data_IF_449327913997
#
_entry.id   IF_449327913997
#
_cell.length_a   1.000
_cell.length_b   1.000
_cell.length_c   1.000
_cell.angle_alpha   90.00
_cell.angle_beta   90.00
_cell.angle_gamma   90.00
#
_symmetry.space_group_name_H-M   'P 1'
#
loop_
_entity.id
_entity.type
_entity.pdbx_description
1 polymer ?
#
# COMPACT_ATOMS: atom_id res chain seq x y z
N UNK A 1 5.05 2.10 11.81
CA UNK A 1 5.86 4.00 12.77
C UNK A 1 6.89 4.10 11.19
N UNK A 2 6.45 5.39 11.24
CA UNK A 2 7.06 6.40 10.22
C UNK A 2 8.17 6.58 10.47
N UNK A 3 9.48 7.33 9.61
CA UNK A 3 10.50 8.22 10.23
C UNK A 3 10.83 9.06 10.30
N UNK A 4 9.73 10.12 9.86
CA UNK A 4 9.34 11.43 11.03
C UNK A 4 9.25 11.29 12.43
N UNK A 5 8.17 10.53 12.69
CA UNK A 5 7.99 10.15 14.25
C UNK A 5 8.57 9.51 15.19
N UNK A 6 9.93 8.39 13.75
CA UNK A 6 10.55 7.68 14.59
C UNK A 6 11.68 8.89 15.18
N UNK A 7 12.01 9.71 14.46
CA UNK A 7 13.30 10.75 14.27
C UNK A 7 12.70 11.90 15.17
N UNK A 8 11.73 12.15 15.44
CA UNK A 8 11.08 12.86 16.70
C UNK A 8 11.16 11.80 18.46
N UNK A 9 10.59 10.79 18.00
CA UNK A 9 10.96 9.99 19.21
C UNK A 9 12.36 9.60 19.43
N UNK A 10 13.12 9.81 18.38
CA UNK A 10 14.45 9.25 18.65
C UNK A 10 15.54 10.65 18.89
N UNK A 11 14.77 11.62 18.39
CA UNK A 11 15.30 13.56 18.94
C UNK A 11 15.10 13.38 20.53
N UNK A 12 13.38 13.03 20.83
CA UNK A 12 13.07 12.92 22.23
C UNK A 12 13.75 12.00 23.07
N UNK A 13 13.62 10.89 22.88
CA UNK A 13 14.69 9.68 23.12
C UNK A 13 15.88 10.22 23.67
N UNK A 14 17.08 10.52 22.21
CA UNK A 14 18.10 10.95 22.89
C UNK A 14 18.86 12.06 24.10
N UNK A 15 17.61 13.14 24.33
CA UNK A 15 17.45 13.84 24.70
C UNK A 15 17.82 13.37 26.43
N UNK A 16 16.78 12.51 26.43
CA UNK A 16 16.82 11.66 27.74
C UNK A 16 18.03 10.90 27.99
N UNK A 17 18.50 9.90 27.22
CA UNK A 17 19.60 9.35 26.88
C UNK A 17 20.72 9.94 27.27
N UNK A 18 21.12 11.22 26.59
CA UNK A 18 22.45 12.21 27.29
C UNK A 18 22.44 12.46 28.71
N UNK A 19 20.97 12.56 29.12
CA UNK A 19 20.86 12.97 30.40
C UNK A 19 21.06 11.81 31.60
N UNK A 20 20.81 10.82 31.08
CA UNK A 20 20.77 9.55 31.77
C UNK A 20 22.74 9.09 31.54
N UNK A 21 23.54 9.19 30.82
CA UNK A 21 24.86 8.46 30.61
C UNK A 21 25.78 9.47 31.08
N UNK A 22 25.30 11.07 30.71
CA UNK A 22 26.58 11.97 30.85
C UNK A 22 27.52 12.18 29.58
N UNK A 23 27.44 11.05 28.24
CA UNK A 23 28.21 11.02 27.41
C UNK A 23 28.08 12.35 27.02
N UNK A 24 29.64 13.02 25.76
CA UNK A 24 29.38 13.94 24.75
C UNK A 24 28.72 14.39 24.21
N UNK A 25 27.92 15.69 24.01
CA UNK A 25 26.82 15.69 23.07
C UNK A 25 27.00 15.61 21.82
N UNK A 26 28.15 15.13 21.47
CA UNK A 26 28.78 14.91 20.54
C UNK A 26 28.95 13.17 19.95
N UNK A 27 28.42 12.46 21.06
CA UNK A 27 28.31 11.10 21.12
C UNK A 27 27.15 10.67 20.42
N UNK A 28 26.93 9.95 19.41
CA UNK A 28 25.82 9.39 18.47
C UNK A 28 24.78 8.51 19.39
N UNK A 29 23.14 9.03 18.94
CA UNK A 29 22.09 8.13 19.38
C UNK A 29 22.14 7.09 19.72
N UNK A 30 22.47 6.37 18.26
CA UNK A 30 22.26 5.29 18.45
C UNK A 30 23.50 4.18 18.89
N UNK A 31 24.37 4.73 19.48
CA UNK A 31 25.74 4.02 20.85
C UNK A 31 25.24 4.47 21.80
N UNK A 32 24.43 5.77 22.12
CA UNK A 32 23.61 5.85 23.28
C UNK A 32 22.17 5.03 24.02
N UNK A 33 21.53 4.83 22.72
CA UNK A 33 20.48 3.74 22.78
C UNK A 33 21.34 2.36 23.19
N UNK A 34 22.34 1.89 22.37
CA UNK A 34 22.53 0.49 22.84
C UNK A 34 23.58 0.74 23.80
N UNK A 35 24.42 1.80 24.70
CA UNK A 35 24.67 1.95 26.03
C UNK A 35 24.16 2.39 27.17
N UNK A 36 23.01 2.55 26.77
CA UNK A 36 21.63 2.43 27.59
C UNK A 36 20.71 1.12 28.16
N UNK A 37 21.23 0.20 27.06
CA UNK A 37 19.97 -0.80 27.30
C UNK A 37 18.27 -0.30 27.21
N UNK A 38 18.44 1.16 26.58
CA UNK A 38 16.82 2.18 26.69
C UNK A 38 16.37 1.31 24.82
N UNK A 39 15.25 0.21 24.63
CA UNK A 39 14.97 -0.02 23.37
C UNK A 39 14.45 1.45 22.40
N UNK A 40 14.45 1.27 21.40
CA UNK A 40 14.00 2.25 20.71
C UNK A 40 12.70 2.80 20.46
N UNK A 41 12.16 3.74 21.22
CA UNK A 41 10.62 4.12 21.73
C UNK A 41 9.51 3.04 20.78
N UNK A 42 10.13 3.68 19.35
CA UNK A 42 9.01 3.03 18.14
C UNK A 42 8.92 1.16 18.26
N UNK A 43 9.36 0.57 18.83
CA UNK A 43 9.49 -0.71 19.60
C UNK A 43 8.18 -1.29 19.92
N UNK A 44 8.64 -0.41 21.22
CA UNK A 44 7.04 -0.48 22.60
C UNK A 44 6.51 -0.38 22.33
N UNK A 45 5.57 0.59 21.09
CA UNK A 45 4.65 0.75 20.34
C UNK A 45 3.98 -0.22 19.57
N UNK A 46 5.27 -0.69 18.91
CA UNK A 46 4.77 -2.02 18.03
C UNK A 46 4.53 -3.63 18.71
N UNK A 47 4.91 -3.53 20.40
CA UNK A 47 4.43 -4.65 20.94
C UNK A 47 3.22 -4.50 21.49
N UNK A 48 2.44 -3.36 22.06
CA UNK A 48 1.37 -3.69 22.28
C UNK A 48 0.20 -2.88 20.78
N UNK A 49 0.82 -2.95 20.14
CA UNK A 49 -0.50 -2.83 19.19
C UNK A 49 -0.50 -4.12 18.78
N UNK A 50 0.73 -5.00 18.59
CA UNK A 50 0.27 -6.80 18.51
C UNK A 50 -0.27 -7.10 19.43
N UNK A 51 -0.46 -6.91 20.85
CA UNK A 51 -1.23 -7.36 21.83
C UNK A 51 -2.28 -7.29 21.98
N UNK A 52 -2.60 -5.98 21.52
CA UNK A 52 -4.24 -5.40 20.75
C UNK A 52 -5.04 -6.17 19.53
N UNK A 53 -3.87 -6.45 18.54
CA UNK A 53 -4.41 -7.58 17.14
C UNK A 53 -4.64 -8.65 17.17
N UNK A 54 -3.86 -9.52 18.22
CA UNK A 54 -4.17 -10.76 18.46
C UNK A 54 -5.46 -11.08 19.33
N UNK A 55 -5.41 -10.30 20.81
CA UNK A 55 -6.21 -10.85 21.82
C UNK A 55 -7.79 -10.15 21.73
N UNK A 56 -7.97 -8.98 20.83
CA UNK A 56 -9.09 -8.25 20.55
C UNK A 56 -9.51 -8.11 19.35
N UNK A 57 -8.58 -7.84 18.36
CA UNK A 57 -8.97 -7.92 17.28
C UNK A 57 -9.32 -9.13 16.09
N UNK A 58 -8.52 -10.68 17.15
CA UNK A 58 -8.35 -11.62 16.75
C UNK A 58 -8.19 -11.88 15.19
N UNK A 59 -6.75 -11.29 15.18
CA UNK A 59 -6.05 -11.52 13.70
C UNK A 59 -3.97 -11.97 14.21
N UNK A 60 -3.55 -12.59 13.63
CA UNK A 60 -2.46 -12.80 13.83
C UNK A 60 -1.52 -12.18 13.59
N UNK A 61 -0.35 -11.97 14.62
CA UNK A 61 0.13 -10.60 14.67
C UNK A 61 1.24 -10.96 14.72
N UNK A 62 2.42 -11.06 13.67
CA UNK A 62 3.28 -11.29 13.65
C UNK A 62 4.42 -10.01 14.63
N UNK A 63 5.24 -10.47 15.59
CA UNK A 63 6.36 -9.54 16.09
C UNK A 63 7.44 -9.75 15.51
N UNK A 64 7.93 -9.24 14.48
CA UNK A 64 8.93 -9.79 13.66
C UNK A 64 9.08 -11.01 13.04
N UNK A 65 9.74 -11.49 13.63
CA UNK A 65 9.95 -13.21 13.07
C UNK A 65 9.17 -14.31 13.69
N UNK A 66 8.35 -14.22 14.72
CA UNK A 66 7.43 -14.56 15.59
C UNK A 66 5.79 -14.50 15.15
N UNK A 67 5.22 -15.85 15.11
CA UNK A 67 3.72 -15.49 14.51
C UNK A 67 2.91 -16.34 15.67
N UNK A 68 2.29 -14.86 16.09
CA UNK A 68 1.10 -14.99 16.62
C UNK A 68 -0.05 -15.25 16.09
N UNK A 69 -0.76 -16.43 16.32
CA UNK A 69 -1.97 -16.84 16.01
C UNK A 69 -3.29 -16.60 16.62
N UNK A 70 -4.19 -16.13 16.38
CA UNK A 70 -5.46 -15.18 17.37
C UNK A 70 -5.98 -17.39 16.98
N UNK A 71 -6.13 -18.05 16.29
CA UNK A 71 -6.80 -19.50 15.84
C UNK A 71 -6.15 -20.54 17.13
N UNK A 72 -5.20 -19.66 17.91
CA UNK A 72 -4.79 -20.82 19.16
C UNK A 72 -4.80 -20.27 20.28
N UNK A 73 -6.14 -19.25 20.22
CA UNK A 73 -6.95 -18.95 21.37
C UNK A 73 -8.43 -18.89 21.07
N UNK A 74 -9.41 -18.30 22.05
CA UNK A 74 -11.17 -18.30 20.89
C UNK A 74 -11.58 -16.88 20.97
N UNK A 75 -12.70 -16.80 20.61
CA UNK A 75 -13.51 -15.61 19.35
C UNK A 75 -15.10 -15.51 20.79
N UNK A 76 -15.16 -14.51 20.79
CA UNK A 76 -17.06 -14.02 20.94
C UNK A 76 -17.83 -13.13 19.51
N UNK A 77 -18.87 -13.69 19.14
CA UNK A 77 -19.83 -13.28 17.65
C UNK A 77 -20.30 -11.99 18.10
N UNK A 78 -21.10 -10.95 16.77
CA UNK A 78 -21.83 -11.94 15.84
C UNK A 78 -22.16 -10.98 14.61
N UNK A 79 -22.95 -11.76 13.42
CA UNK A 79 -23.99 -11.54 12.61
C UNK A 79 -23.95 -10.50 11.91
N UNK A 80 -24.42 -10.64 10.34
CA UNK A 80 -25.98 -10.65 9.58
C UNK A 80 -25.81 -11.16 8.69
N UNK A 81 -26.39 -12.03 8.02
CA UNK A 81 -26.93 -12.99 6.80
C UNK A 81 -27.65 -11.68 5.97
N UNK A 82 -27.39 -11.37 4.67
CA UNK A 82 -28.22 -11.12 3.82
C UNK A 82 -28.30 -11.99 2.49
N UNK A 83 -29.42 -12.50 1.89
CA UNK A 83 -29.50 -13.55 1.13
C UNK A 83 -29.05 -13.03 -0.56
N UNK A 84 -27.79 -13.74 -1.49
CA UNK A 84 -28.27 -13.28 -2.51
C UNK A 84 -27.67 -12.03 -3.44
N UNK A 85 -27.10 -11.19 -2.86
CA UNK A 85 -26.26 -10.21 -3.38
C UNK A 85 -25.06 -10.49 -3.77
N UNK A 86 -24.58 -10.35 -4.98
CA UNK A 86 -23.23 -10.95 -5.67
C UNK A 86 -22.51 -9.26 -5.40
N UNK A 87 -21.62 -9.78 -4.25
CA UNK A 87 -21.08 -8.41 -4.01
C UNK A 87 -19.55 -8.53 -5.23
N UNK A 88 -19.23 -7.35 -5.56
CA UNK A 88 -18.00 -7.22 -6.47
C UNK A 88 -16.59 -6.94 -6.04
N UNK A 89 -15.68 -7.90 -6.11
CA UNK A 89 -14.64 -7.20 -5.20
C UNK A 89 -13.44 -6.44 -7.03
N UNK A 90 -12.63 -5.40 -6.48
CA UNK A 90 -11.49 -4.76 -7.15
C UNK A 90 -10.06 -5.01 -6.67
N UNK A 91 -9.19 -5.09 -7.59
CA UNK A 91 -7.91 -4.58 -7.29
C UNK A 91 -6.87 -4.44 -8.15
N UNK A 92 -5.86 -3.92 -8.09
CA UNK A 92 -4.61 -3.50 -8.57
C UNK A 92 -3.14 -4.01 -8.26
N UNK A 93 -2.47 -4.53 -8.85
CA UNK A 93 -1.30 -4.93 -8.29
C UNK A 93 -0.32 -4.56 -9.14
N UNK A 94 1.25 -3.99 -8.62
CA UNK A 94 2.38 -3.96 -9.64
C UNK A 94 3.13 -4.60 -8.92
N UNK A 95 4.34 -5.20 -9.73
CA UNK A 95 5.25 -5.70 -9.71
C UNK A 95 6.25 -5.20 -10.96
N UNK A 96 8.04 -5.48 -10.37
CA UNK A 96 9.09 -5.09 -11.28
C UNK A 96 8.03 -5.57 -12.83
N UNK A 97 7.76 -6.94 -12.68
CA UNK A 97 7.61 -7.44 -13.97
C UNK A 97 6.44 -7.10 -15.27
N UNK A 98 5.32 -6.22 -14.17
CA UNK A 98 4.66 -5.54 -14.89
C UNK A 98 3.23 -4.61 -13.76
N UNK A 99 2.39 -4.65 -14.34
CA UNK A 99 1.40 -4.44 -13.43
C UNK A 99 -0.38 -4.81 -13.88
N UNK A 100 -1.04 -5.28 -12.94
CA UNK A 100 -1.85 -6.17 -13.36
C UNK A 100 -3.10 -5.47 -12.91
N UNK A 101 -4.73 -5.82 -13.45
CA UNK A 101 -6.18 -5.25 -12.48
C UNK A 101 -6.72 -6.18 -12.99
N UNK A 102 -7.71 -6.28 -11.82
CA UNK A 102 -8.50 -7.43 -11.88
C UNK A 102 -9.91 -7.45 -11.16
N UNK A 103 -10.88 -7.33 -11.35
CA UNK A 103 -12.62 -7.76 -10.26
C UNK A 103 -12.50 -9.10 -10.45
N UNK A 104 -13.28 -9.57 -9.01
CA UNK A 104 -14.32 -10.75 -8.73
C UNK A 104 -15.49 -10.66 -8.78
N UNK A 105 -16.88 -11.11 -8.83
CA UNK A 105 -17.70 -11.33 -8.28
C UNK A 105 -17.76 -13.25 -7.58
N UNK A 106 -18.23 -12.78 -6.61
CA UNK A 106 -18.11 -13.72 -5.54
C UNK A 106 -20.30 -14.02 -5.22
N UNK A 107 -20.25 -15.47 -5.07
CA UNK A 107 -21.68 -15.85 -4.49
C UNK A 107 -21.33 -16.74 -4.00
N UNK A 108 -22.21 -17.67 -2.62
CA UNK A 108 -22.01 -18.51 -1.98
C UNK A 108 -20.12 -18.71 -1.91
N UNK A 109 -19.19 -18.16 -1.28
CA UNK A 109 -17.61 -18.32 -1.02
C UNK A 109 -17.08 -18.78 -2.51
N UNK A 110 -17.50 -18.60 -3.41
CA UNK A 110 -16.81 -19.03 -4.81
C UNK A 110 -17.31 -17.76 -5.94
N UNK A 111 -15.80 -17.90 -6.59
CA UNK A 111 -15.87 -17.23 -7.82
C UNK A 111 -16.48 -17.05 -8.56
N UNK A 112 -17.42 -16.51 -9.31
CA UNK A 112 -18.59 -17.38 -10.38
C UNK A 112 -18.00 -16.69 -11.75
N UNK A 113 -16.99 -15.23 -11.84
CA UNK A 113 -16.76 -14.20 -12.67
C UNK A 113 -15.58 -13.93 -12.08
N UNK A 114 -14.87 -13.41 -13.36
CA UNK A 114 -13.65 -12.48 -12.83
C UNK A 114 -13.15 -11.96 -13.85
N UNK A 115 -12.54 -10.93 -14.09
CA UNK A 115 -11.50 -10.36 -14.99
C UNK A 115 -10.20 -10.10 -14.63
N UNK A 116 -9.40 -10.23 -15.71
CA UNK A 116 -8.04 -9.63 -15.76
C UNK A 116 -7.28 -9.15 -16.54
N UNK A 117 -7.13 -7.57 -16.44
CA UNK A 117 -6.20 -6.96 -17.69
C UNK A 117 -5.03 -7.05 -16.66
N UNK A 118 -4.12 -7.52 -18.23
CA UNK A 118 -2.95 -6.73 -18.09
C UNK A 118 -2.48 -5.39 -18.21
N UNK A 119 -1.64 -4.42 -17.66
CA UNK A 119 -1.33 -3.45 -17.75
C UNK A 119 0.00 -3.40 -18.39
N UNK A 120 0.42 -2.06 -18.59
CA UNK A 120 2.15 -1.97 -19.09
C UNK A 120 3.18 -1.90 -18.03
N UNK A 121 4.06 -2.24 -17.80
CA UNK A 121 5.07 -2.34 -16.92
C UNK A 121 5.05 -0.92 -15.89
N UNK A 122 5.12 0.49 -17.07
CA UNK A 122 5.03 1.57 -16.55
C UNK A 122 3.64 2.18 -15.95
N UNK A 123 2.81 1.51 -16.36
CA UNK A 123 1.35 1.82 -15.27
C UNK A 123 1.60 1.88 -13.51
N UNK A 124 0.69 2.73 -13.07
CA UNK A 124 0.95 2.31 -11.88
C UNK A 124 -0.16 1.29 -10.80
N UNK A 125 0.23 1.10 -10.02
CA UNK A 125 -0.49 0.82 -8.53
C UNK A 125 -2.16 1.41 -8.84
N UNK A 126 -2.33 2.53 -9.07
CA UNK A 126 -3.03 3.42 -8.66
C UNK A 126 -4.06 3.42 -9.71
N UNK A 127 -3.68 3.10 -11.53
CA UNK A 127 -4.05 3.30 -12.49
C UNK A 127 -4.66 1.82 -12.31
N UNK A 128 -3.80 0.71 -12.15
CA UNK A 128 -4.82 -0.49 -11.84
C UNK A 128 -5.91 -0.78 -10.99
N UNK A 129 -5.67 0.01 -10.10
CA UNK A 129 -6.80 0.01 -9.26
C UNK A 129 -8.18 0.73 -9.79
N UNK A 130 -7.95 1.73 -10.23
CA UNK A 130 -9.03 2.68 -11.05
C UNK A 130 -9.58 2.15 -12.31
N UNK A 131 -8.63 1.22 -12.94
CA UNK A 131 -9.42 0.49 -14.14
C UNK A 131 -9.98 -0.91 -13.06
N UNK A 132 -9.31 -1.32 -12.31
CA UNK A 132 -10.32 -2.16 -11.82
C UNK A 132 -11.76 -1.73 -11.46
N UNK A 133 -11.86 -0.74 -10.98
CA UNK A 133 -13.17 -0.49 -10.21
C UNK A 133 -14.06 -0.18 -11.79
N UNK A 134 -13.18 0.59 -12.36
CA UNK A 134 -14.18 0.33 -13.60
C UNK A 134 -14.47 -0.11 -14.29
N UNK A 135 -13.76 -1.51 -14.80
CA UNK A 135 -14.56 -2.56 -15.40
C UNK A 135 -15.28 -3.24 -14.49
N UNK A 136 -15.15 -3.24 -13.19
CA UNK A 136 -16.46 -4.10 -11.96
C UNK A 136 -17.93 -2.61 -12.21
N UNK A 137 -17.59 -1.63 -12.55
CA UNK A 137 -19.24 -0.78 -12.68
C UNK A 137 -19.61 -1.26 -14.56
N UNK A 138 -18.65 -1.31 -15.43
CA UNK A 138 -19.08 -2.10 -16.40
C UNK A 138 -19.77 -3.15 -16.04
N UNK A 139 -19.35 -4.16 -15.44
CA UNK A 139 -20.12 -5.71 -15.51
C UNK A 139 -21.13 -5.32 -14.47
N UNK A 140 -21.27 -4.98 -13.49
CA UNK A 140 -22.55 -4.13 -12.87
C UNK A 140 -23.66 -3.88 -13.05
N UNK A 141 -23.19 -2.70 -14.53
CA UNK A 141 -24.28 -2.29 -15.02
C UNK A 141 -25.50 -2.54 -15.68
N UNK A 142 -25.00 -4.27 -16.49
CA UNK A 142 -25.76 -5.12 -16.73
C UNK A 142 -26.76 -5.36 -15.77
N UNK A 143 -26.63 -5.73 -14.26
CA UNK A 143 -27.48 -6.63 -13.71
C UNK A 143 -29.00 -5.99 -12.65
N UNK A 144 -28.92 -4.65 -13.32
CA UNK A 144 -29.82 -3.57 -12.72
C UNK A 144 -30.34 -3.87 -11.67
N UNK A 145 -29.75 -4.33 -10.46
CA UNK A 145 -30.09 -4.50 -9.06
C UNK A 145 -29.15 -3.89 -7.83
N UNK A 146 -29.04 -3.07 -7.09
CA UNK A 146 -28.20 -2.82 -5.28
C UNK A 146 -26.97 -4.04 -6.18
N UNK A 147 -26.22 -3.24 -6.33
CA UNK A 147 -24.70 -3.29 -5.96
C UNK A 147 -23.87 -3.01 -5.38
N UNK A 148 -22.78 -3.99 -4.76
CA UNK A 148 -21.54 -3.41 -3.77
C UNK A 148 -20.66 -3.81 -4.71
N UNK A 149 -20.11 -2.74 -4.90
CA UNK A 149 -18.20 -3.05 -5.40
C UNK A 149 -17.67 -2.64 -4.29
N UNK A 150 -16.57 -3.61 -3.71
CA UNK A 150 -15.75 -3.40 -2.81
C UNK A 150 -14.66 -3.14 -3.12
N UNK A 151 -13.71 -1.83 -2.89
CA UNK A 151 -12.28 -1.71 -3.07
C UNK A 151 -11.30 -1.46 -1.72
N UNK A 152 -9.97 -1.70 -1.60
CA UNK A 152 -9.50 -1.39 -0.08
C UNK A 152 -8.15 -0.08 -0.37
N UNK A 153 -8.38 0.00 -2.20
CA UNK A 153 -7.90 1.49 -2.30
C UNK A 153 -7.97 2.54 -2.58
N UNK A 154 -8.47 2.97 -0.76
CA UNK A 154 -8.50 4.53 0.08
C UNK A 154 -8.43 5.42 -1.06
N UNK A 155 -7.12 5.31 -1.78
CA UNK A 155 -6.67 6.77 -2.92
C UNK A 155 -7.34 6.62 -4.05
N UNK A 156 -7.90 5.62 -4.41
CA UNK A 156 -8.80 5.27 -6.52
C UNK A 156 -10.15 5.81 -5.54
N UNK A 157 -10.63 5.29 -4.27
CA UNK A 157 -11.92 6.35 -3.67
C UNK A 157 -11.64 8.06 -3.25
N UNK A 158 -10.76 8.36 -2.87
CA UNK A 158 -10.58 9.73 -2.59
C UNK A 158 -10.30 10.24 -4.12
N UNK A 159 -9.78 9.95 -5.34
CA UNK A 159 -9.52 10.46 -6.55
C UNK A 159 -11.21 10.52 -7.14
N UNK A 160 -11.71 9.48 -7.22
CA UNK A 160 -13.29 9.35 -7.63
C UNK A 160 -14.14 10.69 -6.97
N UNK A 161 -14.10 10.86 -5.31
CA UNK A 161 -14.65 11.47 -4.89
C UNK A 161 -14.25 12.89 -5.18
N UNK A 162 -13.08 13.04 -5.95
CA UNK A 162 -13.03 14.67 -6.02
C UNK A 162 -13.02 14.98 -7.53
N UNK A 163 -14.28 16.07 -7.44
CA UNK A 163 -15.09 16.54 -8.32
C UNK A 163 -14.24 16.78 -9.51
N UNK A 164 -13.07 17.90 -9.18
CA UNK A 164 -11.84 18.87 -9.92
C UNK A 164 -11.30 17.44 -10.16
N UNK A 165 -11.09 16.18 -10.29
CA UNK A 165 -10.24 15.40 -10.94
C UNK A 165 -9.84 15.41 -12.30
N UNK A 166 -8.44 15.60 -12.79
CA UNK A 166 -7.80 15.62 -14.01
C UNK A 166 -7.91 14.25 -14.43
N UNK A 167 -7.82 13.04 -13.91
CA UNK A 167 -7.46 11.66 -14.26
C UNK A 167 -8.59 11.57 -15.34
N UNK A 168 -8.23 10.74 -16.54
CA UNK A 168 -9.64 10.24 -17.92
C UNK A 168 -10.28 9.48 -17.09
N UNK A 169 -10.23 8.34 -16.82
CA UNK A 169 -10.43 6.97 -16.21
C UNK A 169 -11.23 7.42 -14.69
N UNK A 170 -10.85 8.25 -14.11
CA UNK A 170 -11.81 8.83 -12.75
C UNK A 170 -12.74 9.71 -13.13
N UNK A 171 -12.57 10.59 -14.53
CA UNK A 171 -14.14 11.05 -14.92
C UNK A 171 -15.34 9.54 -15.75
N UNK A 172 -14.31 8.80 -15.95
CA UNK A 172 -15.34 7.64 -16.87
C UNK A 172 -15.94 7.45 -15.75
N UNK A 173 -15.57 6.92 -14.51
CA UNK A 173 -16.02 6.41 -13.12
C UNK A 173 -16.82 7.15 -12.49
N UNK A 174 -16.48 8.47 -12.67
CA UNK A 174 -17.62 9.25 -12.44
C UNK A 174 -19.22 9.47 -13.17
N UNK A 175 -18.98 9.59 -14.21
CA UNK A 175 -19.89 9.75 -14.97
C UNK A 175 -20.97 8.32 -15.00
N UNK A 176 -19.93 6.60 -14.92
CA UNK A 176 -20.65 5.52 -15.05
C UNK A 176 -21.19 5.69 -13.68
N UNK A 177 -20.69 5.95 -12.33
CA UNK A 177 -21.96 6.37 -10.90
C UNK A 177 -22.80 7.13 -11.22
N UNK A 178 -22.63 7.91 -12.06
CA UNK A 178 -24.04 9.20 -11.75
C UNK A 178 -25.28 8.54 -13.07
N UNK A 179 -24.62 7.51 -13.86
CA UNK A 179 -26.04 6.76 -14.70
C UNK A 179 -25.99 5.76 -14.17
N UNK A 180 -25.43 5.25 -13.27
CA UNK A 180 -26.03 3.41 -12.44
C UNK A 180 -26.20 3.84 -11.04
N UNK A 181 -27.65 4.46 -10.46
CA UNK A 181 -27.59 5.06 -8.96
C UNK A 181 -27.48 3.70 -8.32
N UNK A 182 -28.14 2.50 -8.76
CA UNK A 182 -27.58 1.44 -8.16
C UNK A 182 -26.66 0.66 -7.60
N UNK A 183 -25.37 1.44 -7.95
CA UNK A 183 -24.39 0.73 -7.76
C UNK A 183 -23.52 1.54 -6.72
N UNK A 184 -23.07 1.02 -5.69
CA UNK A 184 -22.37 1.76 -4.60
C UNK A 184 -20.85 1.57 -4.35
N UNK A 185 -20.06 2.37 -4.23
CA UNK A 185 -18.75 1.56 -3.78
C UNK A 185 -18.50 1.63 -2.54
N UNK A 186 -17.75 0.81 -2.10
CA UNK A 186 -17.77 0.72 -0.60
C UNK A 186 -16.35 0.43 -0.58
N UNK A 187 -15.69 1.13 0.72
CA UNK A 187 -14.43 0.70 1.31
C UNK A 187 -14.19 -0.13 1.65
N UNK A 188 -13.43 -1.15 2.17
CA UNK A 188 -12.70 -2.19 2.63
C UNK A 188 -11.45 -2.06 3.17
N UNK A 189 -11.22 -2.43 4.47
CA UNK A 189 -9.97 -2.56 4.93
C UNK A 189 -9.22 -3.28 4.51
N UNK A 190 -7.94 -3.09 3.70
CA UNK A 190 -6.87 -3.64 3.49
C UNK A 190 -6.27 -4.68 4.04
N UNK A 191 -6.04 -5.86 4.34
CA UNK A 191 -5.37 -6.84 4.87
C UNK A 191 -5.85 -7.16 6.03
N UNK A 192 -7.49 -7.48 5.85
CA UNK A 192 -8.62 -8.09 6.89
C UNK A 192 -8.85 -9.02 6.46
N UNK A 193 -8.27 -10.13 6.13
CA UNK A 193 -9.23 -11.36 5.55
C UNK A 193 -10.37 -11.60 4.73
N UNK A 194 -10.53 -10.75 3.86
CA UNK A 194 -12.28 -10.97 3.17
C UNK A 194 -11.66 -11.37 1.71
N UNK A 195 -12.77 -12.96 1.88
CA UNK A 195 -12.03 -14.10 0.90
C UNK A 195 -12.39 -13.29 -0.82
N UNK A 196 -13.01 -12.54 -0.93
CA UNK A 196 -13.36 -11.57 -1.75
C UNK A 196 -12.12 -10.56 -2.82
N UNK A 197 -11.74 -10.00 -1.12
CA UNK A 197 -10.88 -9.34 -1.99
C UNK A 197 -9.32 -10.30 -1.95
N UNK A 198 -8.87 -10.82 -1.31
CA UNK A 198 -7.85 -12.25 -1.45
C UNK A 198 -8.15 -12.45 -2.92
N UNK A 199 -9.66 -13.40 -3.29
CA UNK A 199 -9.32 -13.52 -4.85
C UNK A 199 -8.56 -12.12 -5.42
N UNK A 200 -9.61 -11.54 -5.74
CA UNK A 200 -9.37 -9.97 -6.74
C UNK A 200 -7.73 -9.56 -6.63
N UNK A 201 -7.03 -9.79 -5.50
CA UNK A 201 -5.45 -9.48 -4.91
C UNK A 201 -4.83 -10.73 -5.94
N UNK A 202 -5.14 -11.88 -5.42
CA UNK A 202 -4.58 -13.19 -6.37
C UNK A 202 -4.61 -12.89 -7.97
N UNK A 203 -5.95 -12.39 -8.53
CA UNK A 203 -6.45 -12.32 -9.85
C UNK A 203 -5.68 -11.66 -10.76
N UNK A 204 -5.10 -9.91 -9.94
CA UNK A 204 -4.45 -9.03 -10.23
C UNK A 204 -2.95 -9.25 -10.58
N UNK A 205 -2.50 -10.04 -9.25
CA UNK A 205 -1.23 -10.33 -9.41
C UNK A 205 -0.71 -11.71 -10.43
N UNK A 206 -1.74 -11.99 -10.67
CA UNK A 206 -1.93 -13.44 -11.99
C UNK A 206 -2.15 -12.51 -13.53
N UNK A 207 -2.86 -11.74 -13.48
CA UNK A 207 -3.23 -10.58 -14.82
C UNK A 207 -1.84 -10.41 -15.30
N UNK A 208 -0.68 -10.09 -14.77
CA UNK A 208 0.66 -9.18 -14.73
C UNK A 208 1.73 -10.69 -15.71
N UNK A 209 1.07 -11.56 -15.22
CA UNK A 209 1.76 -13.12 -16.41
C UNK A 209 0.64 -13.42 -17.39
N UNK A 210 -0.64 -13.64 -16.85
CA UNK A 210 -1.85 -13.74 -17.73
C UNK A 210 -2.54 -13.77 -18.14
N UNK A 211 -2.87 -12.22 -17.50
CA UNK A 211 -3.83 -11.46 -18.30
C UNK A 211 -3.89 -10.89 -19.96
N UNK A 212 -5.18 -10.74 -20.25
CA UNK A 212 -5.60 -10.23 -21.76
C UNK A 212 -4.58 -8.59 -21.44
N UNK A 213 -3.59 -8.20 -22.77
CA UNK A 213 -3.19 -7.24 -22.63
C UNK A 213 -4.33 -5.98 -22.91
N UNK A 214 -4.46 -5.19 -22.42
CA UNK A 214 -4.79 -3.82 -21.91
C UNK A 214 -4.21 -2.22 -22.28
N UNK A 215 -3.97 -2.54 -23.06
CA UNK A 215 -3.38 -0.96 -23.39
C UNK A 215 -3.88 0.71 -22.86
N UNK A 216 -3.42 0.92 -22.02
CA UNK A 216 -3.73 2.38 -20.83
C UNK A 216 -2.35 3.15 -21.39
N UNK A 217 -3.04 4.34 -21.70
CA UNK A 217 -2.22 5.98 -21.69
C UNK A 217 -1.09 5.61 -20.40
N UNK A 218 0.02 5.80 -20.67
CA UNK A 218 1.14 5.91 -19.55
C UNK A 218 0.89 7.23 -18.73
N UNK A 219 0.80 6.91 -17.19
CA UNK A 219 0.66 7.98 -16.87
C UNK A 219 1.68 9.29 -16.64
N UNK A 220 1.33 10.33 -16.00
CA UNK A 220 2.27 11.58 -16.07
C UNK A 220 3.38 11.91 -15.21
N UNK A 221 3.04 10.78 -13.80
CA UNK A 221 4.11 10.61 -13.05
C UNK A 221 4.98 9.38 -13.18
N UNK A 222 4.83 8.86 -14.26
CA UNK A 222 6.31 8.09 -14.90
C UNK A 222 7.18 9.18 -15.76
N UNK A 223 6.36 9.75 -16.52
CA UNK A 223 7.52 10.70 -16.84
C UNK A 223 8.11 12.00 -15.72
N UNK A 224 7.59 12.34 -14.84
CA UNK A 224 8.13 12.72 -13.74
C UNK A 224 9.52 12.03 -12.95
N UNK A 225 9.04 10.41 -12.97
CA UNK A 225 10.11 9.43 -12.48
C UNK A 225 11.10 9.36 -13.40
N UNK A 226 10.95 9.47 -15.05
CA UNK A 226 12.48 8.96 -15.67
C UNK A 226 13.18 10.48 -15.52
N UNK A 227 12.26 11.29 -15.34
CA UNK A 227 13.06 12.72 -15.45
C UNK A 227 14.09 12.78 -14.54
N UNK A 228 13.38 12.22 -12.78
CA UNK A 228 14.29 12.20 -11.96
C UNK A 228 15.26 11.28 -11.84
N UNK A 229 15.15 10.15 -12.40
CA UNK A 229 15.74 9.14 -12.85
C UNK A 229 17.37 9.67 -13.73
N UNK A 230 16.83 10.80 -14.56
CA UNK A 230 18.06 11.19 -15.44
C UNK A 230 18.90 12.13 -14.44
N UNK A 231 18.03 13.17 -13.92
CA UNK A 231 18.71 14.15 -12.81
C UNK A 231 19.71 13.24 -11.45
N UNK A 232 19.87 12.21 -11.46
CA UNK A 232 20.29 11.35 -10.50
C UNK A 232 21.75 10.79 -11.06
N UNK A 233 21.79 10.37 -12.66
CA UNK A 233 22.64 10.04 -13.13
C UNK A 233 23.55 11.34 -13.10
N UNK A 234 22.98 12.16 -13.47
CA UNK A 234 24.02 13.47 -13.93
C UNK A 234 24.78 13.76 -12.77
N UNK A 235 24.04 13.03 -11.56
CA UNK A 235 24.52 14.07 -9.62
C UNK A 235 25.72 12.93 -9.52
N UNK A 236 25.28 11.67 -9.64
CA UNK A 236 26.65 10.05 -9.48
C UNK A 236 27.29 10.77 -9.95
N UNK A 237 27.38 11.19 -12.10
CA UNK A 237 28.63 11.49 -12.79
C UNK A 237 29.43 12.81 -12.10
N UNK A 238 28.69 13.62 -11.57
CA UNK A 238 29.56 14.74 -10.92
C UNK A 238 30.43 14.31 -9.85
N UNK A 239 29.78 13.61 -9.04
CA UNK A 239 29.99 12.88 -7.51
C UNK A 239 31.37 12.24 -8.06
N UNK A 240 31.59 11.40 -8.62
CA UNK A 240 32.32 10.19 -8.93
C UNK A 240 33.72 11.19 -9.24
N UNK A 241 33.63 12.35 -10.51
CA UNK A 241 34.31 13.31 -11.12
C UNK A 241 34.51 14.39 -10.97
N UNK A 242 34.38 14.36 -9.07
CA UNK A 242 34.46 15.48 -8.19
C UNK A 242 36.08 15.92 -7.76
N UNK A 243 36.37 16.90 -7.89
CA UNK A 243 37.80 17.72 -7.31
C UNK A 243 37.97 17.72 -5.64
N UNK A 244 36.63 17.55 -4.78
CA UNK A 244 36.32 18.13 -3.28
C UNK A 244 35.52 16.96 -2.79
N UNK A 245 35.56 16.76 -1.64
CA UNK A 245 34.90 15.65 -0.25
C UNK A 245 35.26 14.49 -0.14
N UNK A 246 36.34 13.98 -0.69
CA UNK A 246 37.28 12.95 -0.84
C UNK A 246 36.86 11.57 0.05
N UNK A 247 37.43 12.45 1.51
CA UNK A 247 37.26 11.40 2.83
C UNK A 247 35.84 11.01 3.28
N UNK A 248 35.00 11.94 2.92
CA UNK A 248 33.04 11.43 2.96
C UNK A 248 32.59 10.56 2.17
N UNK A 249 33.05 10.58 0.25
CA UNK A 249 33.19 9.94 -0.55
C UNK A 249 33.77 8.38 -0.15
N UNK A 250 34.78 8.33 0.58
CA UNK A 250 35.25 6.86 0.78
C UNK A 250 34.48 6.15 1.96
N UNK A 251 33.63 6.93 2.56
CA UNK A 251 32.66 6.35 3.73
C UNK A 251 31.13 6.10 2.98
N UNK A 252 31.21 7.04 2.01
CA UNK A 252 29.74 7.01 0.79
C UNK A 252 30.30 7.30 -0.46
N UNK A 253 30.08 6.63 -0.85
CA UNK A 253 30.50 6.64 -2.44
C UNK A 253 29.09 7.02 -3.62
N UNK A 254 27.52 6.71 -2.87
CA UNK A 254 26.92 7.00 -4.06
C UNK A 254 25.83 7.97 -3.11
N UNK A 255 25.36 8.51 -4.28
CA UNK A 255 24.62 9.59 -3.88
C UNK A 255 23.10 8.30 -3.63
N UNK A 256 22.38 8.95 -2.61
CA UNK A 256 21.35 8.10 -2.41
C UNK A 256 20.49 9.69 -1.25
N UNK A 257 19.15 9.02 -1.02
CA UNK A 257 17.87 9.78 -0.25
C UNK A 257 17.92 9.27 0.97
N UNK A 258 18.62 8.58 1.95
CA UNK A 258 18.56 7.38 3.42
C UNK A 258 20.17 7.83 3.99
N UNK A 259 19.80 7.77 5.85
CA UNK A 259 20.66 7.56 6.32
C UNK A 259 21.61 6.11 7.46
N UNK A 260 22.45 6.63 8.21
CA UNK A 260 23.55 5.66 8.45
C UNK A 260 23.71 5.22 10.43
N UNK A 261 24.05 4.18 10.35
CA UNK A 261 24.58 3.84 11.97
C UNK A 261 23.18 3.10 12.37
#
# INVERSE_FOLDING_TARGET
MTSRLQKKLDSIQRLFLLYITGAYRTTPTAALQVVTGLQPLHLQIQEEATYARVARARSSSNFFTVIFSPTDYESKGKNHIDSGVKAIYTDGSKTDEGTGSAYCILENYGIITSWQGKLDRSNSVFQAEILAIRMAIEAASSLHRPIKIWTDSLSSLMAILNPKSHHSIVREIQTLLLSHKHIHLRWLKAHVCYLGNECADQLAKEAITKGDPFLLPKPLSYLKAEIKSAALSIWQDNWDNGETGRSAHDIVPKVSNKPVG
#
